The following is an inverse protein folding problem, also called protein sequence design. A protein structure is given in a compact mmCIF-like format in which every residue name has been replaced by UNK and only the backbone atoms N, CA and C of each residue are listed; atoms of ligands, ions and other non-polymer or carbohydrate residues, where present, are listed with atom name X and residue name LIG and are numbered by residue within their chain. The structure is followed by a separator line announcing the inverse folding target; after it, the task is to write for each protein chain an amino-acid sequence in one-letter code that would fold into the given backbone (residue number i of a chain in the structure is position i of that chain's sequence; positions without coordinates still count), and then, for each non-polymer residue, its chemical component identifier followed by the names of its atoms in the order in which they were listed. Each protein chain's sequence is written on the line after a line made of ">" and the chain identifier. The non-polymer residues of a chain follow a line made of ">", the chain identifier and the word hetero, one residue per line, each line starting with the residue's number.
data_IF_953965137496
#
_entry.id   IF_953965137496
#
_cell.length_a   1.000
_cell.length_b   1.000
_cell.length_c   1.000
_cell.angle_alpha   90.00
_cell.angle_beta   90.00
_cell.angle_gamma   90.00
#
_symmetry.space_group_name_H-M   'P 1'
#
loop_
_entity.id
_entity.type
_entity.pdbx_description
1 polymer ?
#
# COMPACT_ATOMS: atom_id res chain seq x y z
N UNK A 1 -20.91 -5.28 12.12
CA UNK A 1 -20.13 -4.18 11.21
C UNK A 1 -19.31 -2.58 12.41
N UNK A 2 -20.26 -2.13 13.24
CA UNK A 2 -19.71 -1.02 13.54
C UNK A 2 -18.96 -1.24 15.24
N UNK A 3 -18.47 -2.44 15.39
CA UNK A 3 -17.66 -2.88 16.51
C UNK A 3 -15.99 -2.86 15.88
N UNK A 4 -15.83 -2.97 14.81
CA UNK A 4 -14.33 -2.89 14.11
C UNK A 4 -14.26 -1.46 13.92
N UNK A 5 -14.73 -0.30 13.78
CA UNK A 5 -14.83 0.94 13.56
C UNK A 5 -14.31 1.75 15.10
N UNK A 6 -14.91 0.85 16.39
CA UNK A 6 -15.03 1.46 17.37
C UNK A 6 -13.16 1.52 18.20
N UNK A 7 -12.72 0.82 17.86
CA UNK A 7 -11.15 0.11 18.14
C UNK A 7 -10.32 0.35 17.01
N UNK A 8 -10.12 1.15 15.93
CA UNK A 8 -9.59 1.68 14.87
C UNK A 8 -8.49 2.86 14.96
N UNK A 9 -7.19 2.64 14.89
CA UNK A 9 -6.80 4.00 14.29
C UNK A 9 -5.72 4.13 13.20
N UNK A 10 -6.14 5.14 12.91
CA UNK A 10 -5.10 5.60 11.22
C UNK A 10 -3.86 5.50 11.79
N UNK A 11 -2.53 5.03 10.60
CA UNK A 11 -1.13 5.35 10.72
C UNK A 11 -1.04 6.80 10.09
N UNK A 12 -0.51 8.06 10.17
CA UNK A 12 -0.24 9.04 9.03
C UNK A 12 1.31 8.98 9.03
N UNK A 13 1.41 8.60 7.62
CA UNK A 13 3.25 8.48 7.18
C UNK A 13 3.61 9.45 6.66
N UNK A 14 2.92 10.51 7.31
CA UNK A 14 3.70 11.97 7.61
C UNK A 14 3.94 12.85 5.56
N UNK A 15 3.16 12.06 5.08
CA UNK A 15 3.80 12.82 3.65
C UNK A 15 2.59 14.48 3.28
N UNK A 16 1.84 14.32 4.34
CA UNK A 16 0.88 15.42 4.15
C UNK A 16 0.65 16.01 5.39
N UNK A 17 1.72 16.08 6.47
CA UNK A 17 1.49 16.76 8.14
C UNK A 17 2.94 16.80 8.51
N UNK A 18 2.56 18.01 9.79
CA UNK A 18 3.94 17.99 10.52
C UNK A 18 3.79 17.47 12.18
N UNK A 19 2.94 16.72 12.34
CA UNK A 19 3.22 15.95 13.23
C UNK A 19 4.20 15.13 13.86
N UNK A 20 4.37 14.62 14.79
CA UNK A 20 5.51 14.09 15.51
C UNK A 20 5.18 12.58 15.56
N UNK A 21 6.41 11.65 15.19
CA UNK A 21 5.74 10.23 14.98
C UNK A 21 5.01 9.73 16.52
N UNK A 22 3.77 9.65 16.11
CA UNK A 22 3.50 8.66 17.62
C UNK A 22 4.30 7.36 17.41
N UNK A 23 4.48 7.51 19.04
CA UNK A 23 4.57 5.85 18.82
C UNK A 23 3.98 5.36 18.91
N UNK A 24 3.24 4.46 18.36
CA UNK A 24 2.47 3.51 18.34
C UNK A 24 2.76 2.14 19.09
N UNK A 25 2.44 2.28 19.86
CA UNK A 25 2.37 0.93 21.20
C UNK A 25 1.89 -0.43 20.55
N UNK A 26 2.25 -0.90 19.68
CA UNK A 26 1.16 -2.42 19.22
C UNK A 26 1.45 -2.94 20.35
N UNK A 27 0.43 -3.44 21.45
CA UNK A 27 0.16 -4.42 22.21
C UNK A 27 0.08 -5.59 21.35
N UNK A 28 1.13 -6.49 21.74
CA UNK A 28 1.13 -7.69 21.45
C UNK A 28 0.40 -8.21 19.95
N UNK A 29 0.44 -9.64 19.54
CA UNK A 29 0.01 -10.41 18.60
C UNK A 29 -1.17 -9.94 17.51
N UNK A 30 -1.83 -9.50 18.73
CA UNK A 30 -3.94 -9.54 18.19
C UNK A 30 -4.28 -8.16 17.38
N UNK A 31 -3.31 -7.64 16.87
CA UNK A 31 -3.62 -6.46 15.48
C UNK A 31 -4.14 -7.09 14.46
N UNK A 32 -4.87 -5.91 13.72
CA UNK A 32 -5.52 -6.76 12.18
C UNK A 32 -4.92 -5.34 11.78
N UNK A 33 -4.42 -6.00 10.98
CA UNK A 33 -3.83 -4.66 9.80
C UNK A 33 -4.22 -4.22 8.46
N UNK A 34 -4.52 -3.09 7.87
CA UNK A 34 -4.99 -2.57 6.48
C UNK A 34 -4.21 -1.84 6.19
N UNK A 35 -3.38 -2.48 5.19
CA UNK A 35 -2.58 -1.66 4.36
C UNK A 35 -2.55 -1.35 3.16
N UNK A 36 -2.34 -0.09 2.53
CA UNK A 36 -2.49 0.40 0.95
C UNK A 36 -1.48 0.53 0.37
N UNK A 37 -1.03 -0.06 -0.82
CA UNK A 37 0.06 0.82 -1.48
C UNK A 37 1.33 0.51 -0.84
N UNK A 38 1.93 1.89 -0.73
CA UNK A 38 3.56 1.94 0.01
C UNK A 38 3.27 1.56 1.42
N UNK A 39 1.77 1.31 2.25
CA UNK A 39 1.81 1.06 3.31
C UNK A 39 2.23 -0.18 3.82
N UNK A 40 2.34 -1.52 2.92
CA UNK A 40 2.69 -2.78 3.26
C UNK A 40 4.35 -2.29 3.13
N UNK A 41 5.29 -1.74 2.51
CA UNK A 41 6.63 -1.21 2.01
C UNK A 41 7.15 -1.13 3.69
N UNK A 42 5.99 -0.12 4.28
CA UNK A 42 6.23 0.31 5.70
C UNK A 42 5.80 -0.61 6.63
N UNK A 43 4.94 -1.33 6.43
CA UNK A 43 4.49 -2.33 7.26
C UNK A 43 6.08 -3.73 7.29
N UNK A 44 6.18 -3.64 6.39
CA UNK A 44 7.38 -4.83 6.67
C UNK A 44 8.50 -4.19 7.00
N UNK A 45 8.82 -3.29 6.67
CA UNK A 45 10.36 -2.65 7.20
C UNK A 45 10.15 -2.53 9.10
N UNK A 46 8.84 -2.71 9.72
CA UNK A 46 8.87 -1.91 10.78
C UNK A 46 8.67 -3.22 12.03
N UNK A 47 8.78 -4.51 10.77
CA UNK A 47 8.58 -5.60 12.01
C UNK A 47 7.25 -5.79 12.54
N UNK A 48 5.87 -5.20 12.33
CA UNK A 48 4.86 -5.45 13.12
C UNK A 48 4.84 -6.79 13.79
N UNK A 49 4.11 -7.28 14.94
CA UNK A 49 3.47 -8.06 15.05
C UNK A 49 2.15 -8.30 14.95
N UNK A 50 1.44 -8.70 13.84
CA UNK A 50 0.28 -9.11 13.36
C UNK A 50 -0.52 -10.79 13.67
N UNK A 51 -1.86 -10.32 13.65
CA UNK A 51 -2.68 -11.53 14.13
C UNK A 51 -3.10 -11.94 12.00
N UNK A 52 -3.45 -10.40 11.31
CA UNK A 52 -4.27 -10.77 10.58
C UNK A 52 -3.81 -9.23 9.75
N UNK A 53 -3.32 -9.57 8.22
CA UNK A 53 -2.77 -8.59 7.02
C UNK A 53 -3.83 -8.63 5.93
N UNK A 54 -4.67 -7.27 6.11
CA UNK A 54 -5.31 -6.90 4.29
C UNK A 54 -4.33 -5.94 3.89
N UNK A 55 -4.10 -6.55 2.48
CA UNK A 55 -3.37 -5.73 1.95
C UNK A 55 -3.81 -5.45 0.52
N UNK A 56 -4.15 -4.12 0.26
CA UNK A 56 -5.01 -3.32 -0.93
C UNK A 56 -4.00 -2.81 -2.05
N UNK A 57 -3.59 -3.58 -3.02
CA UNK A 57 -2.65 -2.98 -4.05
C UNK A 57 -0.96 -2.62 -3.53
N UNK A 58 -0.80 -3.33 -2.69
CA UNK A 58 1.03 -3.39 -1.94
C UNK A 58 1.07 -4.25 -3.12
N UNK A 59 2.67 -4.60 -3.22
CA UNK A 59 3.65 -5.16 -3.15
C UNK A 59 5.18 -5.15 -2.67
N UNK A 60 5.42 -6.20 -2.08
CA UNK A 60 6.72 -6.62 -1.19
C UNK A 60 7.96 -6.17 -1.89
N UNK A 61 7.81 -5.97 -3.34
CA UNK A 61 8.92 -5.13 -4.26
C UNK A 61 8.13 -4.69 -5.42
N UNK A 62 7.78 -3.57 -5.28
CA UNK A 62 7.02 -2.50 -6.39
C UNK A 62 7.75 -3.18 -7.11
N UNK A 63 8.57 -2.56 -7.80
CA UNK A 63 9.48 -2.47 -9.50
C UNK A 63 9.51 -3.89 -9.75
N UNK A 64 9.71 -5.04 -9.33
CA UNK A 64 9.78 -6.11 -9.60
C UNK A 64 8.40 -7.07 -10.00
N UNK A 65 8.01 -6.71 -9.17
CA UNK A 65 6.05 -7.13 -9.65
C UNK A 65 5.35 -6.70 -10.39
N UNK A 66 5.97 -5.68 -11.05
CA UNK A 66 5.49 -4.63 -12.43
C UNK A 66 5.72 -5.81 -13.67
N UNK A 67 4.65 -4.94 -14.86
CA UNK A 67 4.93 -5.88 -15.72
C UNK A 67 6.03 -5.30 -16.45
N UNK A 68 6.76 -3.83 -16.45
CA UNK A 68 7.58 -3.43 -17.40
C UNK A 68 8.61 -2.83 -16.07
N UNK A 69 9.33 -4.03 -15.33
CA UNK A 69 10.47 -2.95 -14.27
C UNK A 69 11.28 -2.07 -14.72
N UNK A 70 11.92 -2.08 -15.30
CA UNK A 70 12.30 -0.69 -16.04
C UNK A 70 12.11 0.12 -16.42
N UNK A 71 10.88 0.52 -16.64
CA UNK A 71 10.23 1.21 -16.83
C UNK A 71 9.24 2.22 -15.79
N UNK A 72 9.05 1.25 -15.05
CA UNK A 72 8.92 1.41 -13.30
C UNK A 72 9.45 2.53 -13.01
N UNK A 73 11.04 1.75 -12.46
CA UNK A 73 12.27 2.53 -12.23
C UNK A 73 12.89 3.49 -12.82
N UNK A 74 12.22 3.71 -13.54
CA UNK A 74 13.18 5.32 -14.77
C UNK A 74 11.53 6.10 -14.18
N UNK A 75 10.38 5.68 -14.04
CA UNK A 75 9.45 6.52 -13.70
C UNK A 75 9.38 7.43 -12.18
N UNK A 76 9.74 6.13 -11.35
CA UNK A 76 10.12 6.85 -9.91
C UNK A 76 11.20 7.92 -9.78
N UNK A 77 12.60 7.30 -10.55
CA UNK A 77 13.33 8.20 -10.78
C UNK A 77 13.06 9.10 -11.32
N UNK A 78 12.20 9.82 -12.59
CA UNK A 78 11.70 10.90 -13.01
C UNK A 78 10.61 11.66 -11.64
N UNK A 79 9.83 10.99 -10.88
CA UNK A 79 9.34 11.30 -10.31
C UNK A 79 9.76 12.43 -9.05
N UNK A 80 10.40 11.36 -8.16
CA UNK A 80 11.89 12.00 -7.01
C UNK A 80 12.29 13.18 -7.45
N UNK A 81 12.78 13.10 -8.76
CA UNK A 81 13.26 14.63 -9.35
C UNK A 81 12.52 15.95 -9.62
N UNK A 82 11.28 15.51 -9.90
CA UNK A 82 10.16 16.35 -10.03
C UNK A 82 9.56 16.84 -8.96
N UNK A 83 9.62 16.39 -7.89
CA UNK A 83 9.14 16.44 -6.60
C UNK A 83 10.21 18.06 -5.80
N UNK A 84 11.05 18.01 -6.30
CA UNK A 84 12.03 19.60 -6.22
C UNK A 84 11.48 20.42 -6.78
N UNK A 85 11.06 20.12 -8.54
CA UNK A 85 10.78 21.09 -9.07
C UNK A 85 9.28 21.71 -8.94
N UNK A 86 8.58 20.60 -8.88
CA UNK A 86 7.04 21.26 -8.65
C UNK A 86 6.56 19.88 -8.44
N UNK A 87 6.08 19.68 -6.76
CA UNK A 87 5.45 18.71 -5.96
C UNK A 87 4.17 18.72 -6.12
N UNK A 88 3.78 19.98 -6.28
CA UNK A 88 1.72 19.79 -6.53
C UNK A 88 1.84 19.40 -8.25
N UNK A 89 2.04 19.54 -9.07
CA UNK A 89 1.92 19.12 -10.41
C UNK A 89 2.77 17.38 -10.27
N UNK A 90 3.57 16.93 -9.33
CA UNK A 90 3.51 15.54 -9.62
C UNK A 90 2.72 15.05 -8.63
N UNK A 91 1.96 15.10 -7.82
CA UNK A 91 0.85 14.73 -6.42
C UNK A 91 -0.33 15.24 -7.88
N UNK A 92 -0.93 15.99 -8.89
CA UNK A 92 -2.01 16.27 -9.03
C UNK A 92 -1.98 15.28 -10.22
N UNK A 93 -1.28 14.64 -10.99
CA UNK A 93 -0.56 13.83 -11.90
C UNK A 93 -0.72 12.19 -11.19
N UNK A 94 -0.37 11.98 -10.25
CA UNK A 94 -0.54 10.77 -9.13
C UNK A 94 -1.55 10.39 -9.23
N UNK A 95 -2.64 11.32 -8.39
CA UNK A 95 -3.91 11.41 -7.71
C UNK A 95 -4.52 11.38 -9.25
N UNK A 96 -4.75 11.97 -10.39
CA UNK A 96 -4.99 11.52 -11.58
C UNK A 96 -5.14 9.86 -12.11
N UNK A 97 -3.79 9.46 -11.97
CA UNK A 97 -3.70 8.29 -12.39
C UNK A 97 -4.01 7.19 -11.44
N UNK A 98 -4.30 7.49 -10.47
CA UNK A 98 -5.12 6.88 -9.17
C UNK A 98 -6.71 6.86 -9.50
N UNK A 99 -7.30 7.62 -10.32
CA UNK A 99 -8.13 7.86 -10.63
C UNK A 99 -9.26 8.20 -9.01
N UNK A 100 -8.20 9.55 -8.71
CA UNK A 100 -8.29 10.25 -7.47
C UNK A 100 -8.81 11.62 -7.83
N UNK A 101 -9.95 12.34 -6.97
CA UNK A 101 -9.76 13.93 -7.12
C UNK A 101 -8.75 14.21 -5.96
N UNK A 102 -7.66 15.35 -6.76
CA UNK A 102 -6.91 15.82 -6.09
C UNK A 102 -7.28 16.60 -5.06
N UNK A 103 -7.04 16.68 -3.68
CA UNK A 103 -7.09 17.56 -2.77
C UNK A 103 -6.00 18.26 -2.45
N UNK A 104 -6.31 19.68 -2.33
CA UNK A 104 -5.51 20.55 -1.48
C UNK A 104 -4.36 20.42 -0.08
N UNK A 105 -3.20 19.98 -0.20
CA UNK A 105 -2.58 19.84 1.03
C UNK A 105 -2.10 21.02 1.20
N UNK A 106 -2.29 21.81 2.43
CA UNK A 106 -1.41 22.95 3.23
C UNK A 106 0.05 22.36 3.55
N UNK A 107 0.39 21.22 3.56
CA UNK A 107 1.89 20.95 4.09
C UNK A 107 1.70 19.59 2.94
N UNK A 108 3.39 19.94 2.31
CA UNK A 108 3.63 18.19 1.37
C UNK A 108 5.42 18.74 2.12
N UNK A 109 5.21 17.22 2.48
CA UNK A 109 6.50 16.59 3.09
C UNK A 109 7.17 16.00 1.83
N UNK A 110 8.15 17.02 1.37
CA UNK A 110 8.74 16.59 -0.16
C UNK A 110 9.64 15.03 0.49
N UNK A 111 10.59 15.61 1.58
CA UNK A 111 11.87 14.91 2.02
C UNK A 111 10.87 13.43 1.96
N UNK A 112 9.81 13.13 2.75
CA UNK A 112 9.01 12.03 3.01
C UNK A 112 8.79 11.35 1.93
N UNK A 113 8.07 12.31 0.67
CA UNK A 113 7.84 11.67 -0.47
C UNK A 113 8.67 10.98 -1.15
N UNK A 114 9.51 11.86 -1.05
CA UNK A 114 10.96 11.52 -2.05
C UNK A 114 11.53 10.02 -1.07
N UNK A 115 11.72 10.17 0.04
CA UNK A 115 12.47 8.61 0.78
C UNK A 115 11.21 7.98 0.60
N UNK A 116 10.25 7.47 0.57
CA UNK A 116 9.29 6.73 0.48
C UNK A 116 9.77 6.25 -1.45
N UNK A 117 10.04 7.47 -2.16
CA UNK A 117 9.95 6.76 -3.72
C UNK A 117 11.11 6.46 -3.72
N UNK A 118 12.00 6.36 -3.13
CA UNK A 118 13.68 5.40 -3.43
C UNK A 118 13.21 3.67 -2.38
N UNK A 119 12.71 4.23 -1.64
CA UNK A 119 12.48 2.79 -0.71
C UNK A 119 11.72 2.32 -2.08
N UNK A 120 10.46 2.27 -2.51
CA UNK A 120 9.84 1.14 -3.35
C UNK A 120 10.29 1.16 -4.78
N UNK A 121 11.45 1.72 -5.15
CA UNK A 121 12.38 1.87 -6.24
C UNK A 121 13.54 1.23 -6.01
N UNK A 122 14.22 0.48 -4.81
CA UNK A 122 15.12 -0.11 -4.41
C UNK A 122 14.95 -1.21 -3.05
N UNK A 123 13.91 -1.27 -2.59
CA UNK A 123 13.70 -2.14 -1.46
C UNK A 123 12.87 -3.34 -2.23
N UNK A 124 13.31 -4.83 -1.69
CA UNK A 124 12.37 -6.08 -1.95
C UNK A 124 12.27 -6.88 -0.69
N UNK A 125 11.15 -6.83 -0.32
CA UNK A 125 10.62 -7.42 1.08
C UNK A 125 10.25 -8.62 0.61
N UNK A 126 10.24 -9.03 -0.76
CA UNK A 126 9.85 -10.46 -1.13
C UNK A 126 9.50 -11.55 -0.31
N UNK A 127 10.89 -11.93 0.05
CA UNK A 127 11.51 -13.10 1.08
C UNK A 127 11.26 -12.76 2.82
N UNK A 128 11.04 -11.36 2.79
CA UNK A 128 10.30 -11.13 4.41
C UNK A 128 8.58 -11.41 4.27
N UNK A 129 8.40 -11.14 3.17
CA UNK A 129 6.72 -11.38 2.98
C UNK A 129 6.34 -12.59 3.28
N UNK A 130 6.93 -13.86 2.18
CA UNK A 130 6.45 -14.99 2.10
C UNK A 130 6.99 -15.69 3.55
N UNK A 131 7.34 -15.01 5.01
CA UNK A 131 8.46 -15.54 5.47
C UNK A 131 7.08 -15.65 6.71
N UNK A 132 6.41 -14.28 6.66
CA UNK A 132 5.41 -14.11 7.42
C UNK A 132 4.02 -15.25 7.71
N UNK A 133 4.16 -15.77 9.32
CA UNK A 133 3.48 -16.98 9.59
C UNK A 133 1.88 -16.73 10.10
N UNK A 134 0.90 -15.27 9.28
CA UNK A 134 0.10 -15.15 9.88
C UNK A 134 -0.63 -15.16 8.68
N UNK A 135 -2.31 -15.04 8.74
CA UNK A 135 -2.92 -14.36 7.62
C UNK A 135 -3.04 -13.68 6.66
N UNK A 136 -2.83 -13.73 5.59
CA UNK A 136 -2.68 -12.56 4.82
C UNK A 136 -3.75 -12.68 3.70
N UNK A 137 -4.70 -11.70 3.64
CA UNK A 137 -5.32 -11.62 1.98
C UNK A 137 -4.84 -10.14 1.09
N UNK A 138 -4.30 -10.20 0.36
CA UNK A 138 -4.07 -9.24 -0.89
C UNK A 138 -5.05 -9.32 -1.76
N UNK A 139 -5.42 -8.02 -2.26
CA UNK A 139 -6.05 -7.94 -3.36
C UNK A 139 -5.27 -6.70 -4.00
N UNK A 140 -5.40 -7.25 -5.86
CA UNK A 140 -4.69 -6.85 -6.85
C UNK A 140 -6.06 -6.23 -7.59
N UNK A 141 -5.30 -5.43 -8.60
CA UNK A 141 -6.98 -5.15 -9.86
C UNK A 141 -5.57 -5.18 -11.09
N UNK A 142 -6.38 -6.03 -12.19
CA UNK A 142 -5.61 -5.85 -13.45
C UNK A 142 -5.62 -4.01 -13.70
N UNK A 143 -6.55 -3.78 -13.79
CA UNK A 143 -6.70 -2.22 -14.07
C UNK A 143 -5.76 -1.07 -13.28
N UNK A 144 -5.31 -1.00 -12.35
CA UNK A 144 -4.40 -0.65 -11.48
C UNK A 144 -3.02 -0.07 -12.06
N UNK A 145 -2.99 1.36 -12.85
CA UNK A 145 -1.81 2.22 -13.54
C UNK A 145 -1.04 2.05 -13.04
N UNK A 146 -1.21 2.14 -11.56
CA UNK A 146 0.11 2.80 -10.17
C UNK A 146 0.72 1.17 -10.37
N UNK A 147 0.21 0.12 -9.58
CA UNK A 147 0.83 -1.82 -9.68
C UNK A 147 0.69 -1.85 -11.02
N UNK A 148 1.12 -1.92 -11.85
CA UNK A 148 0.54 -2.82 -13.61
C UNK A 148 1.31 -4.28 -12.88
N UNK A 149 0.45 -4.70 -12.10
CA UNK A 149 1.14 -6.31 -12.04
C UNK A 149 1.34 -7.26 -12.96
N UNK A 150 2.14 -8.26 -12.80
CA UNK A 150 2.42 -9.22 -13.04
C UNK A 150 2.06 -10.22 -12.64
N UNK A 151 0.67 -10.97 -13.09
CA UNK A 151 0.76 -12.04 -12.90
C UNK A 151 0.89 -13.27 -12.27
N UNK A 152 2.02 -13.65 -13.37
CA UNK A 152 3.14 -14.43 -13.61
C UNK A 152 4.21 -14.41 -12.34
N UNK A 153 4.49 -12.94 -11.74
CA UNK A 153 5.35 -12.73 -10.97
C UNK A 153 4.83 -13.15 -9.28
N UNK A 154 3.52 -13.57 -9.48
CA UNK A 154 2.87 -13.43 -7.68
C UNK A 154 2.81 -15.28 -7.69
N UNK A 155 2.91 -15.66 -8.59
CA UNK A 155 3.08 -17.43 -8.39
C UNK A 155 4.45 -17.90 -7.71
N UNK A 156 5.55 -17.31 -7.01
CA UNK A 156 6.48 -17.26 -6.21
C UNK A 156 6.03 -17.02 -4.91
N UNK A 157 4.78 -16.22 -4.19
CA UNK A 157 4.25 -16.25 -3.20
C UNK A 157 3.92 -17.61 -2.63
N UNK A 158 4.33 -18.70 -2.84
CA UNK A 158 4.10 -20.13 -2.13
C UNK A 158 3.96 -19.70 -0.46
N UNK A 159 2.87 -19.39 0.32
CA UNK A 159 2.73 -20.01 1.44
C UNK A 159 1.02 -19.55 1.38
N UNK A 160 1.08 -20.90 2.13
CA UNK A 160 -0.63 -21.19 2.38
C UNK A 160 -1.43 -20.49 3.40
N UNK A 161 -0.45 -19.46 4.01
CA UNK A 161 -0.95 -18.33 4.33
C UNK A 161 -1.53 -17.04 3.42
N UNK A 162 -1.38 -17.01 2.99
CA UNK A 162 -1.28 -15.86 1.74
C UNK A 162 -2.96 -16.30 1.10
N UNK A 163 -3.98 -15.63 0.99
CA UNK A 163 -5.01 -15.17 -0.01
C UNK A 163 -4.88 -14.26 -1.31
N UNK A 164 -5.36 -14.24 -2.24
CA UNK A 164 -4.81 -13.22 -3.16
C UNK A 164 -5.88 -13.19 -4.13
N UNK A 165 -6.76 -12.53 -4.21
CA UNK A 165 -7.59 -12.03 -4.81
C UNK A 165 -7.73 -11.07 -5.90
N UNK A 166 -8.20 -11.21 -7.31
CA UNK A 166 -7.57 -10.23 -8.19
C UNK A 166 -9.16 -9.80 -8.50
N UNK A 167 -9.29 -8.00 -7.93
CA UNK A 167 -10.28 -7.30 -8.41
C UNK A 167 -10.49 -6.76 -9.90
N UNK A 168 -11.24 -6.96 -10.76
CA UNK A 168 -11.65 -6.00 -11.86
C UNK A 168 -11.96 -5.09 -11.77
N UNK A 169 -11.50 -4.09 -12.75
CA UNK A 169 -12.27 -3.03 -12.95
C UNK A 169 -11.81 -0.95 -11.89
N UNK A 170 -11.16 -1.92 -10.80
CA UNK A 170 -10.40 -0.91 -10.19
C UNK A 170 -9.40 -0.33 -9.99
N UNK A 171 -8.87 0.94 -10.19
CA UNK A 171 -7.95 2.01 -9.76
C UNK A 171 -7.30 1.80 -8.68
N UNK A 172 -5.97 2.39 -8.63
CA UNK A 172 -5.13 2.29 -7.62
C UNK A 172 -5.78 2.89 -5.86
N UNK A 173 -6.66 4.28 -6.63
CA UNK A 173 -7.47 5.09 -5.78
C UNK A 173 -8.47 3.61 -5.07
N UNK A 174 -8.73 2.37 -5.62
CA UNK A 174 -9.75 2.07 -4.87
C UNK A 174 -10.30 2.11 -3.51
N UNK A 175 -9.43 2.06 -2.70
CA UNK A 175 -9.85 2.12 -0.99
C UNK A 175 -10.48 3.55 -0.58
N UNK A 176 -10.23 4.90 -1.41
CA UNK A 176 -10.63 5.78 -1.10
C UNK A 176 -11.79 5.99 -1.82
N UNK A 177 -11.98 5.64 -3.31
CA UNK A 177 -13.13 5.59 -4.01
C UNK A 177 -14.04 4.94 -3.82
N UNK A 178 -13.94 4.02 -3.24
CA UNK A 178 -14.79 2.79 -3.21
C UNK A 178 -15.08 1.93 -1.93
N UNK A 179 -14.91 2.93 -0.69
CA UNK A 179 -14.88 2.40 0.84
C UNK A 179 -15.48 0.96 1.09
N UNK A 180 -16.82 1.20 0.93
CA UNK A 180 -17.81 0.03 1.39
C UNK A 180 -17.79 -1.24 0.68
N UNK A 181 -17.08 -0.80 -0.53
CA UNK A 181 -16.71 -2.44 -1.14
C UNK A 181 -15.44 -3.19 -0.02
N UNK A 182 -14.27 -2.39 -0.31
CA UNK A 182 -13.10 -2.17 0.68
C UNK A 182 -13.87 -3.30 1.73
N UNK A 183 -14.77 -2.44 2.40
CA UNK A 183 -15.38 -2.59 3.65
C UNK A 183 -16.03 -3.95 4.10
N UNK A 184 -16.75 -4.49 2.79
CA UNK A 184 -17.46 -5.43 2.66
C UNK A 184 -16.33 -7.05 2.19
N UNK A 185 -15.08 -6.74 1.36
CA UNK A 185 -14.38 -7.72 1.16
C UNK A 185 -13.36 -7.84 2.83
N UNK A 186 -13.38 -7.19 3.65
CA UNK A 186 -12.49 -7.46 4.80
C UNK A 186 -13.76 -8.20 5.87
N UNK A 187 -14.74 -7.53 5.42
CA UNK A 187 -16.24 -8.09 6.87
C UNK A 187 -16.21 -9.27 6.42
N UNK A 188 -16.29 -9.83 4.68
CA UNK A 188 -16.28 -11.64 4.61
C UNK A 188 -15.47 -12.54 4.74
N UNK A 189 -13.93 -11.93 4.93
CA UNK A 189 -13.09 -12.72 5.14
C UNK A 189 -12.92 -12.80 7.22
N UNK A 190 -13.13 -11.37 7.93
CA UNK A 190 -13.60 -11.96 9.42
C UNK A 190 -14.73 -12.36 9.72
N UNK A 191 -15.90 -12.76 9.30
CA UNK A 191 -16.86 -14.06 9.47
C UNK A 191 -16.81 -15.31 9.39
N UNK A 192 -15.46 -15.51 8.87
CA UNK A 192 -14.92 -16.91 8.62
C UNK A 192 -13.83 -17.15 9.29
N UNK A 193 -13.24 -16.45 10.61
CA UNK A 193 -12.28 -16.51 11.16
C UNK A 193 -13.22 -16.57 12.82
#
# INVERSE_FOLDING_TARGET
>A
ALDICKNSESLDLKFFSKTKQIKLFFKGDNNIFIVHSYGLNWFLKNDIPCRLLFNFFGAPGFVNYQKKPNLTYKKIAYMHKQLLENPVKVLKNFYEICNVEYSFHKVINIETLRNALIELQRENFSLKFNKLNFPIHTFYSTNDKVLNINKESIDFLDNDNHDISFLNEYDHGFPKTNPEICFELIYKVLEKI
#
